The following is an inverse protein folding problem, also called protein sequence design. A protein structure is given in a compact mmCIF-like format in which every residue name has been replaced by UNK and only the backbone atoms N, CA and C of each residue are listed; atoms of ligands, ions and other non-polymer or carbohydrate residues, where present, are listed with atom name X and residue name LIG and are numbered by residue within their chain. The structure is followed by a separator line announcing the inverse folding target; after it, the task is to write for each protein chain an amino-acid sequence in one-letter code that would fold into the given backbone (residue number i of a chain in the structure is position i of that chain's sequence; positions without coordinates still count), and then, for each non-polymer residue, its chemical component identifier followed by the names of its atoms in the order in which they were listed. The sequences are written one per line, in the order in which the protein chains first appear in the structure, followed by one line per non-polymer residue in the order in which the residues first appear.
data_IF_940017940657
#
_entry.id   IF_940017940657
#
_cell.length_a   1.000
_cell.length_b   1.000
_cell.length_c   1.000
_cell.angle_alpha   90.00
_cell.angle_beta   90.00
_cell.angle_gamma   90.00
#
_symmetry.space_group_name_H-M   'P 1'
#
loop_
_entity.id
_entity.type
_entity.pdbx_description
1 polymer ?
#
# COMPACT_ATOMS: atom_id res chain seq x y z
N UNK A 1 17.81 -14.65 -28.78
CA UNK A 1 18.25 -13.58 -27.80
C UNK A 1 17.33 -12.97 -26.79
N UNK A 2 17.17 -13.46 -25.92
CA UNK A 2 16.04 -12.76 -24.91
C UNK A 2 15.90 -11.45 -24.86
N UNK A 3 15.50 -10.18 -26.00
CA UNK A 3 15.20 -8.95 -25.18
C UNK A 3 15.45 -8.58 -23.80
N UNK A 4 16.07 -8.22 -23.38
CA UNK A 4 16.02 -7.67 -22.01
C UNK A 4 15.83 -6.54 -22.16
N UNK A 5 14.66 -5.97 -22.29
CA UNK A 5 13.46 -4.13 -22.71
C UNK A 5 14.31 -3.09 -21.70
N UNK A 6 15.01 -3.39 -20.34
CA UNK A 6 14.92 -2.57 -19.40
C UNK A 6 16.63 -2.64 -19.30
N UNK A 7 17.55 -3.12 -20.05
CA UNK A 7 18.66 -2.69 -19.75
C UNK A 7 19.51 -1.94 -19.88
N UNK A 8 20.32 -1.32 -18.86
CA UNK A 8 20.54 0.08 -18.72
C UNK A 8 19.76 0.58 -17.90
N UNK A 9 18.51 0.88 -17.68
CA UNK A 9 17.41 0.99 -16.61
C UNK A 9 17.80 1.18 -15.46
N UNK A 10 18.02 2.16 -14.40
CA UNK A 10 18.07 1.87 -12.87
C UNK A 10 16.39 2.30 -12.24
N UNK A 11 16.17 1.35 -11.47
CA UNK A 11 15.01 1.45 -11.31
C UNK A 11 14.70 1.57 -9.74
N UNK A 12 14.51 2.41 -8.85
CA UNK A 12 14.43 2.68 -7.73
C UNK A 12 12.59 2.25 -7.25
N UNK A 13 12.89 1.24 -6.36
CA UNK A 13 11.59 0.54 -5.33
C UNK A 13 11.69 1.54 -4.09
N UNK A 14 10.38 1.80 -3.53
CA UNK A 14 10.36 2.49 -2.29
C UNK A 14 8.97 1.83 -1.79
N UNK A 15 8.26 0.80 -2.21
CA UNK A 15 7.21 0.26 -0.95
C UNK A 15 8.25 -0.49 0.09
N UNK A 16 7.42 -0.98 0.82
CA UNK A 16 7.78 -1.82 1.85
C UNK A 16 8.66 -3.27 1.52
N UNK A 17 10.06 -3.41 2.66
CA UNK A 17 10.55 -4.40 2.13
C UNK A 17 10.09 -5.50 1.57
N UNK A 18 8.92 -6.52 2.56
CA UNK A 18 8.57 -7.03 2.42
C UNK A 18 7.15 -7.55 1.10
N UNK A 19 7.03 -6.53 0.25
CA UNK A 19 6.30 -6.03 -0.57
C UNK A 19 7.10 -5.70 -2.09
N UNK A 20 8.34 -6.23 -1.95
CA UNK A 20 8.69 -5.99 -3.10
C UNK A 20 9.27 -6.85 -3.81
N UNK A 21 9.18 -8.12 -3.09
CA UNK A 21 9.77 -8.91 -3.73
C UNK A 21 9.56 -9.52 -5.34
N UNK A 22 7.96 -9.10 -5.45
CA UNK A 22 7.52 -9.54 -6.72
C UNK A 22 7.62 -8.76 -8.31
N UNK A 23 7.75 -7.40 -7.59
CA UNK A 23 7.71 -6.41 -8.56
C UNK A 23 9.89 -6.18 -9.12
N UNK A 24 10.50 -6.55 -8.41
CA UNK A 24 11.73 -6.52 -7.56
C UNK A 24 12.59 -7.65 -9.00
N UNK A 25 12.15 -8.72 -8.88
CA UNK A 25 12.11 -9.91 -9.56
C UNK A 25 11.33 -9.42 -11.15
N UNK A 26 10.76 -8.71 -11.54
CA UNK A 26 9.92 -9.17 -12.49
C UNK A 26 10.92 -8.10 -13.46
N UNK A 27 11.15 -7.01 -12.70
CA UNK A 27 12.42 -5.75 -13.16
C UNK A 27 13.40 -6.34 -13.59
N UNK A 28 14.16 -7.32 -12.75
CA UNK A 28 15.12 -7.50 -12.85
C UNK A 28 15.29 -8.73 -14.05
N UNK A 29 14.80 -9.73 -14.25
CA UNK A 29 14.22 -10.29 -15.06
C UNK A 29 14.10 -9.86 -16.30
N UNK A 30 13.48 -8.56 -16.63
CA UNK A 30 14.00 -8.03 -17.91
C UNK A 30 14.97 -7.14 -18.32
N UNK A 31 16.08 -7.35 -17.45
CA UNK A 31 17.09 -6.21 -17.36
C UNK A 31 17.49 -5.33 -16.23
N UNK A 32 16.85 -4.65 -15.83
CA UNK A 32 16.78 -3.46 -14.85
C UNK A 32 17.23 -3.72 -13.79
N UNK A 33 18.76 -2.74 -13.82
CA UNK A 33 19.13 -2.45 -12.42
C UNK A 33 18.25 -1.65 -11.43
N UNK A 34 17.78 -2.72 -10.39
CA UNK A 34 16.87 -2.43 -9.42
C UNK A 34 17.31 -1.62 -7.90
N UNK A 35 17.39 -1.02 -7.49
CA UNK A 35 17.62 -0.64 -5.89
C UNK A 35 16.16 -0.17 -4.98
N UNK A 36 16.39 -1.47 -4.25
CA UNK A 36 15.18 -1.04 -3.09
C UNK A 36 15.64 0.25 -2.13
N UNK A 37 14.92 0.80 -1.87
CA UNK A 37 15.11 2.47 -1.24
C UNK A 37 13.43 1.93 -0.09
N UNK A 38 13.33 1.81 0.80
CA UNK A 38 11.88 1.74 1.14
C UNK A 38 11.75 3.38 1.67
N UNK A 39 10.74 4.16 1.12
CA UNK A 39 10.10 5.21 1.69
C UNK A 39 9.06 4.82 2.79
N UNK A 40 8.58 3.40 3.14
CA UNK A 40 7.33 3.71 3.83
C UNK A 40 7.43 2.05 4.23
N UNK A 41 7.36 2.37 5.65
CA UNK A 41 7.43 1.26 6.79
C UNK A 41 5.95 0.95 7.44
N UNK A 42 5.98 -0.43 7.54
CA UNK A 42 4.68 -0.56 8.38
C UNK A 42 4.87 -1.60 9.48
N UNK A 43 5.10 -1.05 10.72
CA UNK A 43 5.49 -1.66 11.99
C UNK A 43 4.26 -1.39 12.61
N UNK A 44 4.25 -2.64 13.63
CA UNK A 44 3.27 -3.29 14.45
C UNK A 44 3.59 -1.94 15.15
N UNK A 45 2.31 -2.22 16.22
CA UNK A 45 2.04 -1.25 17.42
C UNK A 45 2.85 -1.98 18.53
N UNK A 46 3.84 -1.15 19.16
CA UNK A 46 4.71 -2.10 20.56
C UNK A 46 4.51 -1.47 21.64
N UNK A 47 3.92 0.21 21.60
CA UNK A 47 3.59 0.38 23.07
C UNK A 47 2.78 -0.58 24.03
N UNK A 48 2.81 -0.86 25.50
CA UNK A 48 2.08 -1.74 26.27
C UNK A 48 0.72 -1.09 25.89
N UNK A 49 0.37 0.00 26.45
CA UNK A 49 -1.27 0.04 26.38
C UNK A 49 -1.97 -0.04 24.85
N UNK A 50 -0.92 0.27 23.52
CA UNK A 50 -1.99 -0.26 22.44
C UNK A 50 -2.04 -1.81 22.33
N UNK A 51 -0.50 -2.83 22.36
CA UNK A 51 -0.84 -3.74 22.60
C UNK A 51 -2.07 -4.71 23.81
N UNK A 52 -2.38 -4.24 24.95
CA UNK A 52 -3.33 -4.71 25.92
C UNK A 52 -4.37 -4.60 25.18
N UNK A 53 -4.83 -3.18 24.38
CA UNK A 53 -5.86 -3.04 23.75
C UNK A 53 -5.99 -3.87 22.53
N UNK A 54 -5.18 -4.46 21.61
CA UNK A 54 -5.40 -5.37 20.52
C UNK A 54 -5.71 -7.01 21.27
N UNK A 55 -4.77 -7.22 22.20
CA UNK A 55 -5.18 -8.39 23.12
C UNK A 55 -6.72 -8.25 23.60
N UNK A 56 -6.85 -7.15 23.76
CA UNK A 56 -8.40 -7.41 24.58
C UNK A 56 -9.95 -7.54 23.37
N UNK A 57 -9.10 -6.51 21.94
CA UNK A 57 -9.71 -6.79 20.76
C UNK A 57 -9.81 -8.26 20.56
N UNK A 58 -8.90 -8.85 20.28
CA UNK A 58 -8.79 -9.98 19.40
C UNK A 58 -9.85 -10.92 20.18
N UNK A 59 -9.32 -11.21 21.75
CA UNK A 59 -10.20 -11.84 22.56
C UNK A 59 -11.29 -12.17 22.20
N UNK A 60 -12.15 -10.54 22.19
CA UNK A 60 -13.57 -10.04 22.39
C UNK A 60 -14.43 -10.41 21.23
N UNK A 61 -13.24 -10.81 20.14
CA UNK A 61 -13.72 -10.99 18.87
C UNK A 61 -14.57 -11.70 18.17
N UNK A 62 -15.35 -12.76 19.25
CA UNK A 62 -15.91 -13.65 19.29
C UNK A 62 -17.64 -12.68 19.37
N UNK A 63 -17.23 -11.88 20.26
CA UNK A 63 -18.75 -11.00 20.15
C UNK A 63 -19.31 -9.82 18.71
N UNK A 64 -18.21 -9.77 17.83
CA UNK A 64 -18.03 -9.00 16.82
C UNK A 64 -19.36 -9.97 15.85
N UNK A 65 -20.51 -9.43 15.23
CA UNK A 65 -20.98 -10.02 13.89
C UNK A 65 -20.09 -9.76 13.02
N UNK A 66 -19.13 -8.05 12.80
CA UNK A 66 -18.98 -7.79 11.78
C UNK A 66 -17.71 -7.23 11.64
N UNK A 67 -16.33 -7.96 10.49
CA UNK A 67 -14.94 -7.21 10.75
C UNK A 67 -14.79 -7.18 8.94
N UNK A 68 -14.51 -5.53 9.71
CA UNK A 68 -13.73 -4.88 8.12
C UNK A 68 -12.63 -4.70 7.85
N UNK A 69 -11.77 -5.21 7.15
CA UNK A 69 -10.35 -4.95 6.98
C UNK A 69 -10.38 -4.07 5.76
N UNK A 70 -9.51 -3.06 5.84
CA UNK A 70 -9.70 -1.37 4.97
C UNK A 70 -8.14 -1.71 3.75
N UNK A 71 -7.31 -2.66 3.98
CA UNK A 71 -5.66 -3.22 3.71
C UNK A 71 -5.28 -4.45 4.00
N UNK A 72 -5.08 -4.60 2.68
CA UNK A 72 -4.00 -5.95 2.85
C UNK A 72 -2.94 -6.03 4.37
N UNK A 73 -2.24 -4.91 4.11
CA UNK A 73 -1.56 -5.17 5.77
C UNK A 73 -1.95 -5.01 7.13
N UNK A 74 -3.57 -4.68 6.99
CA UNK A 74 -4.39 -5.05 8.17
C UNK A 74 -4.84 -6.46 8.24
N UNK A 75 -5.11 -7.15 7.44
CA UNK A 75 -5.63 -8.49 7.43
C UNK A 75 -4.11 -8.90 7.81
N UNK A 76 -2.65 -8.81 6.90
CA UNK A 76 -1.41 -9.67 7.66
C UNK A 76 -1.24 -8.87 9.18
N UNK A 77 -1.49 -7.92 9.84
CA UNK A 77 -0.86 -7.75 10.72
C UNK A 77 -1.78 -8.43 11.72
N UNK A 78 -3.26 -8.54 11.39
CA UNK A 78 -4.37 -9.13 12.61
C UNK A 78 -4.17 -10.08 12.60
N UNK A 79 -3.70 -11.48 11.41
CA UNK A 79 -3.52 -13.15 11.00
C UNK A 79 -2.16 -13.08 11.98
N UNK A 80 -1.23 -12.47 11.93
CA UNK A 80 -0.10 -12.76 12.64
C UNK A 80 -0.30 -12.38 14.18
N UNK A 81 -0.83 -11.54 14.77
CA UNK A 81 -0.98 -11.09 15.84
C UNK A 81 -2.41 -12.33 16.50
N UNK A 82 -3.26 -12.50 15.71
CA UNK A 82 -3.67 -13.72 16.05
C UNK A 82 -2.97 -15.14 16.53
N UNK A 83 -2.45 -15.44 15.34
CA UNK A 83 -0.99 -16.66 14.93
C UNK A 83 -0.59 -16.57 16.57
N UNK A 84 0.35 -15.55 16.76
CA UNK A 84 0.94 -14.76 18.28
C UNK A 84 0.41 -15.27 19.51
N UNK A 85 -1.06 -15.39 19.55
CA UNK A 85 -1.56 -15.70 20.59
C UNK A 85 -2.59 -16.91 20.58
N UNK A 86 -2.17 -17.68 19.57
CA UNK A 86 -2.96 -18.87 19.22
C UNK A 86 -4.09 -18.23 19.62
N UNK A 87 -5.13 -17.91 18.64
CA UNK A 87 -6.55 -16.92 18.56
C UNK A 87 -6.91 -17.85 17.27
N UNK A 88 -8.12 -18.11 17.00
CA UNK A 88 -8.54 -19.02 15.77
C UNK A 88 -9.74 -17.98 15.70
N UNK A 89 -10.01 -17.21 14.22
CA UNK A 89 -10.77 -16.56 13.41
C UNK A 89 -12.27 -17.05 13.60
N UNK A 90 -13.03 -16.70 14.21
CA UNK A 90 -14.77 -16.99 14.39
C UNK A 90 -15.36 -17.11 13.55
N UNK A 91 -16.06 -18.17 13.15
CA UNK A 91 -16.21 -18.77 11.67
C UNK A 91 -17.94 -17.59 11.48
N UNK A 92 -18.57 -17.45 12.26
CA UNK A 92 -20.06 -16.61 12.48
C UNK A 92 -19.48 -15.48 11.75
N UNK A 93 -18.86 -15.13 12.29
CA UNK A 93 -18.20 -13.14 11.82
C UNK A 93 -18.35 -13.06 10.22
N UNK A 94 -19.39 -12.46 10.01
CA UNK A 94 -19.32 -11.74 8.49
C UNK A 94 -17.93 -10.70 8.28
N UNK A 95 -17.29 -10.88 6.84
CA UNK A 95 -15.82 -10.23 6.65
C UNK A 95 -16.13 -9.31 5.73
N UNK A 96 -15.54 -8.28 5.59
CA UNK A 96 -15.58 -7.39 4.33
C UNK A 96 -14.58 -6.51 4.44
N UNK A 97 -13.64 -5.76 3.16
CA UNK A 97 -12.41 -5.94 2.60
C UNK A 97 -12.36 -4.99 2.02
N UNK A 98 -11.70 -4.20 1.70
CA UNK A 98 -11.38 -3.00 0.86
C UNK A 98 -10.46 -3.10 -0.09
N UNK A 99 -10.46 -3.72 -1.37
CA UNK A 99 -9.59 -4.33 -2.56
C UNK A 99 -9.27 -5.73 -2.40
N UNK A 100 -9.19 -5.96 -3.91
CA UNK A 100 -9.37 -7.37 -4.22
C UNK A 100 -8.04 -8.26 -3.60
N UNK A 101 -6.81 -7.81 -3.35
CA UNK A 101 -5.82 -7.90 -2.78
C UNK A 101 -5.64 -8.61 -1.77
N UNK A 102 -6.55 -7.45 -0.41
CA UNK A 102 -7.36 -7.81 0.80
C UNK A 102 -7.89 -9.14 0.73
N UNK A 103 -8.48 -8.86 0.23
CA UNK A 103 -9.68 -10.48 -0.46
C UNK A 103 -9.38 -11.41 -0.60
N UNK A 104 -8.23 -11.59 -1.37
CA UNK A 104 -7.28 -12.34 -1.88
C UNK A 104 -6.35 -12.89 -0.59
N UNK A 105 -5.78 -12.15 0.13
CA UNK A 105 -4.80 -12.56 1.44
C UNK A 105 -5.58 -13.32 2.36
N UNK A 106 -6.86 -12.57 2.70
CA UNK A 106 -7.89 -13.49 3.32
C UNK A 106 -8.76 -15.02 2.95
N UNK A 107 -8.69 -14.64 1.60
CA UNK A 107 -9.38 -16.27 1.12
C UNK A 107 -8.36 -17.28 1.71
N UNK A 108 -6.72 -16.69 1.14
CA UNK A 108 -5.94 -17.71 0.71
C UNK A 108 -5.03 -18.17 2.98
N UNK A 109 -5.89 -17.56 3.60
CA UNK A 109 -5.66 -17.97 4.85
C UNK A 109 -7.12 -18.64 5.60
N UNK A 110 -8.16 -19.21 4.45
CA UNK A 110 -9.66 -19.21 4.58
C UNK A 110 -10.59 -18.71 5.50
N UNK A 111 -9.97 -17.59 5.32
CA UNK A 111 -11.34 -16.21 5.84
C UNK A 111 -11.62 -15.88 4.23
N UNK A 112 -13.36 -16.58 4.36
CA UNK A 112 -14.34 -15.59 3.04
C UNK A 112 -14.21 -13.85 3.39
N UNK A 113 -13.91 -13.35 2.51
CA UNK A 113 -14.58 -11.88 2.80
C UNK A 113 -15.10 -11.10 1.40
N UNK A 114 -15.97 -10.42 1.66
CA UNK A 114 -16.87 -9.49 0.65
C UNK A 114 -16.13 -8.10 -0.02
N UNK A 115 -16.19 -8.17 -0.71
CA UNK A 115 -15.17 -6.70 -1.24
C UNK A 115 -16.22 -5.89 -2.42
N UNK A 116 -16.68 -4.75 -2.63
CA UNK A 116 -17.25 -3.68 -3.51
C UNK A 116 -16.44 -3.67 -4.50
N UNK A 117 -18.22 -3.23 -5.44
CA UNK A 117 -16.92 -3.27 -7.07
C UNK A 117 -16.23 -2.07 -7.04
N UNK A 118 -16.47 -0.58 -6.07
CA UNK A 118 -15.88 0.20 -5.91
C UNK A 118 -14.88 0.13 -4.57
N UNK A 119 -13.74 -0.41 -4.88
CA UNK A 119 -12.61 -0.35 -3.71
C UNK A 119 -12.44 0.81 -3.35
N UNK A 120 -13.53 1.50 -2.23
CA UNK A 120 -13.23 2.52 -1.22
C UNK A 120 -14.53 2.52 0.18
N UNK A 121 -14.04 3.27 0.73
CA UNK A 121 -15.47 3.23 2.34
C UNK A 121 -17.00 3.25 1.28
N UNK A 122 -17.35 4.74 0.60
CA UNK A 122 -18.05 4.21 -0.45
C UNK A 122 -18.76 3.25 -0.64
N UNK A 123 -18.00 2.49 -1.58
CA UNK A 123 -18.72 1.59 -1.87
C UNK A 123 -18.94 0.63 -0.83
N UNK A 124 -18.15 0.11 -0.03
CA UNK A 124 -18.08 -0.78 0.64
C UNK A 124 -19.47 -0.32 2.24
N UNK A 125 -19.67 0.89 1.94
CA UNK A 125 -20.85 1.64 2.52
C UNK A 125 -22.52 1.40 1.98
N UNK A 126 -21.76 0.98 0.42
CA UNK A 126 -23.52 0.93 -0.62
C UNK A 126 -23.81 -0.60 -0.15
N UNK A 127 -22.59 -1.61 -0.15
CA UNK A 127 -23.28 -2.78 0.14
C UNK A 127 -24.49 -3.20 0.63
N UNK A 128 -25.96 -3.93 0.57
CA UNK A 128 -26.75 -4.25 1.27
C UNK A 128 -26.45 -4.66 2.81
N UNK A 129 -25.61 -5.51 2.89
CA UNK A 129 -25.11 -5.78 4.13
C UNK A 129 -25.15 -5.14 5.18
N UNK A 130 -23.95 -4.26 4.97
CA UNK A 130 -24.04 -3.05 5.27
C UNK A 130 -24.62 -1.69 5.64
N UNK A 131 -26.13 -1.94 5.39
CA UNK A 131 -27.15 -0.77 5.34
C UNK A 131 -27.74 -1.04 6.52
N UNK A 132 -27.85 -2.43 6.93
CA UNK A 132 -28.90 -3.17 8.25
C UNK A 132 -27.76 -3.44 8.88
N UNK A 133 -27.17 -2.63 9.91
CA UNK A 133 -26.18 -3.16 10.95
C UNK A 133 -26.54 -2.58 12.17
N UNK A 134 -27.82 -2.21 12.58
CA UNK A 134 -28.47 -1.86 13.41
C UNK A 134 -28.11 -2.67 14.90
N UNK A 135 -27.65 -2.43 15.82
CA UNK A 135 -27.27 -2.87 17.17
C UNK A 135 -26.10 -4.06 16.67
N UNK A 136 -25.46 -4.46 15.74
CA UNK A 136 -24.45 -5.29 15.54
C UNK A 136 -23.31 -4.22 15.82
N UNK A 137 -22.15 -5.43 16.83
CA UNK A 137 -21.03 -4.62 16.52
C UNK A 137 -19.87 -5.07 15.85
N UNK A 138 -19.26 -4.13 15.38
CA UNK A 138 -18.13 -4.18 14.25
C UNK A 138 -17.22 -3.96 14.51
N UNK A 139 -16.07 -4.43 13.74
CA UNK A 139 -14.42 -4.21 14.32
C UNK A 139 -14.01 -3.76 13.12
N UNK A 140 -13.43 -2.51 12.97
CA UNK A 140 -13.08 -2.40 11.68
C UNK A 140 -11.09 -2.49 11.89
N UNK A 141 -10.42 -3.13 11.39
CA UNK A 141 -9.05 -3.47 11.04
C UNK A 141 -8.50 -2.46 10.23
N UNK A 142 -7.29 -2.03 10.88
CA UNK A 142 -6.54 -0.56 10.46
C UNK A 142 -5.06 -0.20 11.06
N UNK A 143 -4.78 0.61 10.05
CA UNK A 143 -3.14 1.07 10.88
C UNK A 143 -3.78 1.86 11.41
N UNK A 144 -2.89 2.93 12.50
CA UNK A 144 -3.38 3.58 13.43
C UNK A 144 -3.45 4.87 12.31
N UNK A 145 -4.82 5.91 12.88
CA UNK A 145 -4.88 6.89 12.26
C UNK A 145 -6.04 6.82 10.78
N UNK A 146 -5.82 7.71 10.49
CA UNK A 146 -6.97 7.71 9.11
C UNK A 146 -7.93 8.33 9.27
N UNK A 147 -8.96 7.49 7.93
CA UNK A 147 -10.40 8.57 7.81
C UNK A 147 -11.64 8.17 8.75
N UNK A 148 -12.33 8.72 9.67
CA UNK A 148 -13.43 8.39 10.18
C UNK A 148 -14.84 8.01 9.27
N UNK A 149 -14.88 8.29 8.07
CA UNK A 149 -16.17 7.74 7.51
C UNK A 149 -16.52 7.05 7.38
N UNK A 150 -16.43 5.88 7.21
CA UNK A 150 -16.58 4.34 7.25
C UNK A 150 -17.19 4.20 8.90
N UNK A 151 -16.02 4.41 9.83
CA UNK A 151 -17.15 4.31 11.43
C UNK A 151 -18.05 5.25 11.74
N UNK A 152 -18.31 6.47 11.21
CA UNK A 152 -18.91 7.43 11.33
C UNK A 152 -20.60 7.11 10.99
N UNK A 153 -20.08 6.61 9.13
CA UNK A 153 -21.62 6.34 8.81
C UNK A 153 -22.53 4.76 9.49
N UNK A 154 -21.21 3.98 9.58
CA UNK A 154 -21.71 2.60 10.37
C UNK A 154 -22.69 3.18 12.03
N UNK A 155 -22.12 3.87 12.75
CA UNK A 155 -22.49 4.58 13.86
C UNK A 155 -24.09 5.11 13.41
N UNK A 156 -24.10 5.88 12.70
CA UNK A 156 -25.07 6.58 12.63
C UNK A 156 -26.38 5.72 11.72
N UNK A 157 -25.84 4.26 11.62
CA UNK A 157 -27.04 3.22 11.38
C UNK A 157 -27.12 2.28 12.57
N UNK A 158 -26.95 3.08 13.72
CA UNK A 158 -26.92 2.46 15.03
C UNK A 158 -25.95 1.22 15.57
N UNK A 159 -24.86 0.77 14.41
CA UNK A 159 -24.05 0.13 14.88
C UNK A 159 -22.62 0.48 15.51
N UNK A 160 -22.56 -0.32 16.88
CA UNK A 160 -21.42 -0.20 17.69
C UNK A 160 -20.23 -0.27 16.91
N UNK A 161 -18.96 0.60 16.71
CA UNK A 161 -18.00 0.31 15.79
C UNK A 161 -16.80 0.93 16.76
N UNK A 162 -15.83 -0.16 16.86
CA UNK A 162 -14.52 0.21 17.34
C UNK A 162 -13.95 -0.16 16.22
N UNK A 163 -12.26 0.70 16.28
CA UNK A 163 -10.82 0.52 15.44
C UNK A 163 -9.90 -0.46 16.32
N UNK A 164 -9.70 -1.68 16.09
CA UNK A 164 -8.55 -2.66 16.28
C UNK A 164 -7.45 -2.12 15.01
N UNK A 165 -6.60 -0.83 15.95
CA UNK A 165 -5.24 -0.47 14.87
C UNK A 165 -4.13 -1.47 15.56
N UNK A 166 -3.79 -2.02 14.09
CA UNK A 166 -2.28 -2.62 14.28
C UNK A 166 -1.03 -2.53 14.16
N UNK A 167 -1.03 -1.55 12.93
CA UNK A 167 0.33 -1.09 12.94
C UNK A 167 0.67 0.53 12.95
N UNK A 168 1.48 1.22 12.69
CA UNK A 168 1.71 2.53 12.22
C UNK A 168 2.63 2.19 10.90
N UNK A 169 2.54 3.94 10.11
CA UNK A 169 2.70 3.46 8.55
C UNK A 169 3.66 5.07 8.88
N UNK A 170 5.16 4.61 8.55
CA UNK A 170 5.85 6.00 8.52
C UNK A 170 7.08 5.52 7.80
N UNK A 171 7.99 6.84 7.81
CA UNK A 171 9.05 6.53 6.84
C UNK A 171 10.19 5.86 7.78
N UNK A 172 11.19 4.78 7.49
CA UNK A 172 12.06 4.17 7.49
C UNK A 172 13.65 5.13 8.27
N UNK A 173 14.21 4.96 9.46
CA UNK A 173 15.00 5.82 10.21
C UNK A 173 15.74 6.04 9.27
N UNK A 174 16.48 4.74 8.31
CA UNK A 174 17.44 4.50 7.89
C UNK A 174 17.26 5.27 6.16
N UNK A 175 16.25 5.51 5.85
CA UNK A 175 15.53 6.09 4.42
C UNK A 175 16.25 6.95 3.58
N UNK A 176 16.79 8.07 4.49
CA UNK A 176 17.27 9.06 4.24
C UNK A 176 18.71 9.16 4.23
N UNK A 177 19.67 8.51 4.46
CA UNK A 177 20.67 7.81 4.46
C UNK A 177 20.93 6.80 3.49
N UNK A 178 20.34 6.49 3.36
CA UNK A 178 19.67 4.92 2.17
C UNK A 178 20.06 5.91 0.70
N UNK A 179 18.81 7.25 0.51
CA UNK A 179 18.93 7.67 -0.39
C UNK A 179 19.91 8.47 -0.48
N UNK A 180 20.11 9.26 0.20
CA UNK A 180 21.45 10.27 -0.15
C UNK A 180 22.96 9.08 -0.39
N UNK A 181 23.30 8.07 0.28
CA UNK A 181 24.14 7.30 -0.13
C UNK A 181 23.77 7.20 -2.09
N UNK A 182 22.97 6.42 -2.26
CA UNK A 182 22.34 5.91 -3.44
C UNK A 182 22.27 7.48 -4.51
N UNK A 183 21.78 8.29 -4.25
CA UNK A 183 22.19 10.06 -5.01
C UNK A 183 23.35 10.38 -5.08
N UNK A 184 24.42 10.11 -4.46
CA UNK A 184 26.23 10.18 -4.87
C UNK A 184 26.48 9.12 -5.55
N UNK A 185 25.92 7.89 -5.52
CA UNK A 185 26.43 6.97 -6.40
C UNK A 185 25.90 6.97 -7.72
N UNK A 186 24.56 7.54 -8.43
CA UNK A 186 23.73 7.97 -9.48
C UNK A 186 24.90 8.62 -10.42
N UNK A 187 25.90 9.88 -9.74
CA UNK A 187 26.36 10.26 -11.28
C UNK A 187 25.77 10.74 -12.00
N UNK A 188 25.32 11.73 -12.12
CA UNK A 188 24.20 12.02 -13.40
C UNK A 188 23.23 11.35 -14.30
N UNK A 189 23.19 9.83 -13.98
CA UNK A 189 22.81 9.07 -14.37
C UNK A 189 21.08 9.38 -14.51
N UNK A 190 20.57 9.10 -15.41
CA UNK A 190 18.79 8.39 -14.60
C UNK A 190 18.39 7.59 -14.24
N UNK A 191 17.51 7.78 -13.68
CA UNK A 191 16.80 6.58 -12.92
C UNK A 191 15.40 6.59 -12.71
N UNK A 192 14.30 5.70 -12.85
CA UNK A 192 13.14 5.78 -12.74
C UNK A 192 12.46 5.38 -11.15
N UNK A 193 11.90 6.20 -10.57
CA UNK A 193 11.56 6.04 -9.06
C UNK A 193 10.17 5.63 -9.09
N UNK A 194 9.99 4.41 -8.76
CA UNK A 194 8.34 3.70 -8.64
C UNK A 194 7.51 4.46 -7.14
N UNK A 195 6.77 5.38 -7.22
CA UNK A 195 5.99 6.26 -5.98
C UNK A 195 4.56 5.74 -6.10
N UNK A 196 4.51 4.22 -5.09
CA UNK A 196 2.70 4.03 -4.98
C UNK A 196 1.79 5.17 -4.50
N UNK A 197 1.68 6.29 -3.49
CA UNK A 197 1.33 6.48 -2.67
C UNK A 197 1.82 8.21 -3.07
N UNK A 198 0.54 9.38 -2.22
CA UNK A 198 1.38 10.58 -1.69
C UNK A 198 1.73 10.51 -0.77
N UNK A 199 1.49 9.24 0.25
CA UNK A 199 2.54 9.14 1.50
C UNK A 199 3.89 9.08 1.02
N UNK A 200 4.34 7.97 0.47
CA UNK A 200 5.59 7.81 -0.50
C UNK A 200 5.98 9.20 -1.04
N UNK A 201 5.23 9.87 -1.87
CA UNK A 201 6.06 10.90 -2.28
C UNK A 201 6.23 11.77 -1.14
N UNK A 202 5.38 12.54 -0.15
CA UNK A 202 5.93 13.13 1.07
C UNK A 202 7.03 12.17 1.47
N UNK A 203 7.32 11.14 1.85
CA UNK A 203 8.26 10.97 2.11
C UNK A 203 9.35 10.98 1.38
N UNK A 204 9.36 10.94 0.05
CA UNK A 204 10.57 11.28 -1.06
C UNK A 204 11.04 12.84 -0.64
N UNK A 205 9.87 13.62 -0.30
CA UNK A 205 10.81 15.01 -0.32
C UNK A 205 10.70 14.86 0.79
N UNK A 206 10.79 14.22 1.85
CA UNK A 206 11.60 14.31 3.42
C UNK A 206 12.43 13.59 3.38
N UNK A 207 12.93 12.86 2.49
CA UNK A 207 14.09 12.80 2.55
C UNK A 207 15.37 13.51 1.51
N UNK A 208 14.59 14.04 0.46
CA UNK A 208 15.83 15.20 -0.36
C UNK A 208 15.17 16.49 -0.65
N UNK A 209 15.58 16.72 0.61
CA UNK A 209 14.50 17.87 0.32
C UNK A 209 15.04 19.69 -0.62
N UNK A 210 16.52 19.10 -0.48
CA UNK A 210 17.18 19.36 -1.79
C UNK A 210 16.71 19.63 -3.44
N UNK A 211 15.76 18.94 -3.62
CA UNK A 211 15.74 18.55 -4.49
C UNK A 211 16.67 18.31 -5.95
N UNK A 212 17.67 17.97 -5.51
CA UNK A 212 19.02 17.63 -5.88
C UNK A 212 19.39 17.32 -7.23
N UNK A 213 18.55 16.33 -7.91
CA UNK A 213 17.93 15.51 -8.75
C UNK A 213 17.12 15.77 -9.74
N UNK A 214 15.96 16.33 -9.38
CA UNK A 214 14.58 16.05 -9.92
C UNK A 214 14.62 16.48 -11.01
N UNK A 215 15.25 16.91 -12.36
CA UNK A 215 15.83 16.67 -13.46
C UNK A 215 16.24 15.10 -13.66
N UNK A 216 17.15 14.81 -13.19
CA UNK A 216 17.60 13.09 -13.78
C UNK A 216 16.71 12.43 -13.11
N UNK A 217 15.35 12.53 -12.42
CA UNK A 217 14.70 11.64 -11.93
C UNK A 217 13.35 11.47 -12.84
N UNK A 218 12.69 10.15 -12.98
CA UNK A 218 11.67 10.23 -13.71
C UNK A 218 10.45 9.52 -12.62
N UNK A 219 9.63 10.12 -12.41
CA UNK A 219 8.47 9.30 -11.42
C UNK A 219 7.41 8.35 -11.90
N UNK A 220 7.66 7.07 -11.37
CA UNK A 220 6.38 6.20 -11.74
C UNK A 220 5.49 6.34 -10.63
N UNK A 221 3.97 5.92 -11.70
CA UNK A 221 3.32 6.50 -10.15
C UNK A 221 2.05 6.43 -10.50
N UNK A 222 0.89 5.87 -9.98
CA UNK A 222 -0.37 5.48 -10.06
C UNK A 222 -1.43 6.23 -10.20
N UNK A 223 -2.21 6.14 -11.23
CA UNK A 223 -3.26 7.22 -11.47
C UNK A 223 -2.90 8.66 -11.37
N UNK A 224 -3.74 9.72 -11.74
CA UNK A 224 -4.09 10.71 -11.75
C UNK A 224 -3.81 11.68 -10.23
N UNK A 225 -4.73 11.48 -10.08
CA UNK A 225 -4.32 11.63 -7.98
C UNK A 225 -2.86 12.00 -7.80
N UNK A 226 -2.08 11.19 -7.81
CA UNK A 226 -0.75 10.91 -7.52
C UNK A 226 0.33 11.86 -8.38
N UNK A 227 -0.29 11.78 -9.69
CA UNK A 227 0.41 13.07 -11.15
C UNK A 227 0.39 13.74 -10.15
N UNK A 228 -0.80 14.52 -9.92
CA UNK A 228 -1.03 16.06 -9.98
C UNK A 228 -0.37 16.23 -8.41
N UNK A 229 -0.26 15.58 -7.83
CA UNK A 229 0.65 15.90 -6.66
C UNK A 229 2.29 15.53 -6.48
N UNK A 230 2.64 14.89 -7.29
CA UNK A 230 4.02 14.80 -7.94
C UNK A 230 4.06 16.31 -8.94
N UNK A 231 3.32 16.39 -9.93
CA UNK A 231 3.89 18.06 -10.42
C UNK A 231 3.68 19.48 -9.74
N UNK A 232 2.51 19.10 -8.37
CA UNK A 232 2.34 19.69 -7.65
C UNK A 232 3.66 20.10 -6.84
N UNK A 233 4.44 18.77 -6.52
CA UNK A 233 5.75 18.80 -5.77
C UNK A 233 6.79 19.18 -6.61
N UNK A 234 6.69 19.62 -8.03
CA UNK A 234 7.98 20.13 -8.25
C UNK A 234 8.27 19.45 -9.64
N UNK A 235 8.00 18.03 -9.90
CA UNK A 235 9.04 16.68 -10.42
C UNK A 235 8.29 16.76 -12.00
N UNK A 236 9.56 17.03 -13.15
CA UNK A 236 9.03 17.43 -14.06
C UNK A 236 8.56 16.51 -15.44
N UNK A 237 9.14 14.98 -14.77
CA UNK A 237 9.53 13.58 -15.23
C UNK A 237 8.71 12.63 -14.79
N UNK A 238 7.14 12.55 -14.98
CA UNK A 238 6.60 11.81 -14.71
C UNK A 238 5.41 10.86 -15.60
N UNK A 239 5.56 9.48 -15.70
CA UNK A 239 4.94 8.45 -16.16
C UNK A 239 3.59 7.90 -15.10
N UNK A 240 2.95 8.15 -15.93
CA UNK A 240 1.46 6.86 -14.57
C UNK A 240 1.12 6.04 -15.37
N UNK A 241 0.93 5.01 -14.43
CA UNK A 241 0.60 3.85 -14.71
C UNK A 241 -1.14 3.72 -14.16
N UNK A 242 -1.96 2.54 -14.38
CA UNK A 242 -3.54 2.84 -14.39
C UNK A 242 -3.55 2.59 -12.92
N UNK A 243 -2.93 1.92 -12.25
CA UNK A 243 -2.86 1.41 -11.08
C UNK A 243 -2.07 1.71 -10.45
N UNK A 244 -1.82 0.46 -8.87
CA UNK A 244 -0.56 0.60 -8.11
C UNK A 244 -0.46 -0.94 -7.86
N UNK A 245 -0.66 -1.57 -8.93
CA UNK A 245 -0.66 -3.20 -9.10
C UNK A 245 0.96 -3.42 -9.58
N UNK A 246 1.63 -3.93 -9.21
CA UNK A 246 3.22 -4.59 -9.90
C UNK A 246 3.10 -4.62 -11.35
N UNK A 247 1.53 -5.34 -12.05
CA UNK A 247 1.69 -5.60 -13.69
C UNK A 247 1.69 -3.99 -14.03
N UNK A 248 0.45 -3.36 -13.54
CA UNK A 248 0.41 -2.29 -14.44
C UNK A 248 2.06 -1.18 -14.15
N UNK A 249 2.49 -1.17 -12.70
CA UNK A 249 3.94 -0.10 -12.79
C UNK A 249 4.92 -1.09 -13.47
N UNK A 250 4.88 -2.04 -14.07
CA UNK A 250 5.96 -3.10 -14.65
C UNK A 250 5.95 -2.83 -15.84
N UNK A 251 4.68 -2.52 -16.71
CA UNK A 251 4.16 -2.63 -17.94
C UNK A 251 4.10 -1.03 -18.49
N UNK A 252 4.18 -0.01 -17.36
CA UNK A 252 4.08 1.38 -17.87
C UNK A 252 5.61 1.74 -17.85
N UNK A 253 6.57 0.82 -16.84
CA UNK A 253 8.14 0.93 -17.20
C UNK A 253 8.28 0.46 -18.42
N UNK A 254 8.15 -0.45 -18.84
CA UNK A 254 8.43 -1.59 -20.32
C UNK A 254 8.04 -0.51 -21.36
N UNK A 255 7.23 -0.12 -21.17
CA UNK A 255 6.45 0.67 -22.61
C UNK A 255 7.32 2.23 -22.43
N UNK A 256 7.45 2.77 -21.51
CA UNK A 256 8.62 4.04 -21.49
C UNK A 256 9.68 3.79 -21.89
N UNK A 257 10.82 2.78 -21.76
CA UNK A 257 12.25 2.23 -21.94
C UNK A 257 11.75 1.71 -23.60
N UNK A 258 11.03 1.29 -24.16
CA UNK A 258 10.69 0.76 -25.32
C UNK A 258 11.29 1.68 -26.27
N UNK A 259 11.93 1.51 -27.25
CA UNK A 259 12.88 2.56 -28.24
C UNK A 259 11.72 3.10 -28.68
N UNK A 260 11.69 4.41 -28.88
CA UNK A 260 10.49 5.55 -29.46
C UNK A 260 10.84 4.94 -31.18
N UNK A 261 10.12 3.98 -31.68
CA UNK A 261 10.06 3.78 -32.49
C UNK A 261 10.32 5.21 -33.73
N UNK A 262 10.96 4.75 -35.05
CA UNK A 262 11.38 6.44 -35.60
C UNK A 262 9.65 6.58 -36.79
N UNK A 263 9.83 7.60 -35.84
CA UNK A 263 8.79 8.06 -36.91
C UNK A 263 9.19 8.34 -38.33
N UNK A 264 9.11 7.54 -39.25
CA UNK A 264 10.01 7.82 -40.41
C UNK A 264 8.44 8.71 -41.24
N UNK A 265 8.98 9.91 -41.18
CA UNK A 265 8.05 11.29 -42.38
C UNK A 265 7.98 10.34 -43.20
#
# INVERSE_FOLDING_TARGET
MTETPLAGFTVVVTRPARQNDALVQQLQAQGANVVAIPLLAIDPLDAPTQCQKIDRQLHDLQQCQLAIFISQNAAEQTLQAMAERNLVWPAHIQVFAIGSATTAFLAAHGISATSPQQMNSEGLLALPALQQVSGQHCLVFRGLGGRETLAQTLRERNATVDYCELYRRQLPAEAAAHWTKWLSDLQNRTALICINSIETLKHLQAVDPAASLRDNLTLVVPGERVTRAATAAGFAHIITANDATDNAMLHTITLHAAPTGIRHD
#
